data_IF_055767570117
#
_entry.id   IF_055767570117
#
_cell.length_a   1.000
_cell.length_b   1.000
_cell.length_c   1.000
_cell.angle_alpha   90.00
_cell.angle_beta   90.00
_cell.angle_gamma   90.00
#
_symmetry.space_group_name_H-M   'P 1'
#
loop_
_entity.id
_entity.type
_entity.pdbx_description
1 polymer ?
#
# COMPACT_ATOMS: atom_id res chain seq x y z
N UNK A 1 0.54 -4.01 8.19
CA UNK A 1 -1.11 -4.18 8.05
C UNK A 1 -0.82 -4.76 6.85
N UNK A 2 -1.94 -5.75 6.64
CA UNK A 2 -1.47 -6.50 5.30
C UNK A 2 -2.22 -6.56 4.27
N UNK A 3 -3.43 -5.71 4.78
CA UNK A 3 -4.66 -5.04 3.68
C UNK A 3 -3.68 -3.82 2.81
N UNK A 4 -2.62 -3.39 3.45
CA UNK A 4 -2.02 -2.38 2.81
C UNK A 4 -1.22 -2.93 1.50
N UNK A 5 -0.55 -4.19 2.11
CA UNK A 5 0.37 -4.92 1.28
C UNK A 5 -0.28 -5.36 -0.03
N UNK A 6 -1.40 -6.51 0.05
CA UNK A 6 -2.23 -6.79 -0.73
C UNK A 6 -2.63 -5.99 -1.99
N UNK A 7 -3.48 -4.36 -1.48
CA UNK A 7 -3.40 -3.53 -2.18
C UNK A 7 -2.29 -2.89 -3.11
N UNK A 8 -1.27 -3.27 -2.54
CA UNK A 8 0.07 -2.47 -3.32
C UNK A 8 0.04 -3.92 -4.07
N UNK A 9 0.30 -4.87 -4.18
CA UNK A 9 0.49 -6.23 -5.18
C UNK A 9 -0.35 -6.04 -5.91
N UNK A 10 -1.80 -5.41 -5.75
CA UNK A 10 -2.65 -5.43 -6.90
C UNK A 10 -2.31 -4.45 -8.05
N UNK A 11 -1.93 -3.17 -6.98
CA UNK A 11 -1.51 -1.77 -7.95
C UNK A 11 -0.55 -2.47 -9.29
N UNK A 12 0.45 -3.09 -8.48
CA UNK A 12 1.77 -3.77 -9.35
C UNK A 12 0.86 -4.84 -10.81
N UNK A 13 0.14 -5.68 -9.57
CA UNK A 13 -0.47 -6.42 -11.19
C UNK A 13 -0.97 -5.69 -11.95
N UNK A 14 -1.66 -4.84 -11.48
CA UNK A 14 -2.91 -3.86 -13.04
C UNK A 14 -1.96 -3.13 -13.71
N UNK A 15 -0.50 -3.08 -13.44
CA UNK A 15 0.46 -2.29 -14.15
C UNK A 15 0.05 -0.65 -14.07
N UNK A 16 -0.59 -0.25 -12.80
CA UNK A 16 -0.49 0.79 -12.80
C UNK A 16 0.66 1.80 -11.96
N UNK A 17 1.37 1.08 -11.69
CA UNK A 17 3.36 1.16 -11.30
C UNK A 17 4.19 -0.07 -11.36
N UNK A 18 5.34 -0.14 -11.86
CA UNK A 18 6.38 -0.98 -12.32
C UNK A 18 6.60 -2.12 -11.23
N UNK A 19 6.40 -1.36 -9.81
CA UNK A 19 6.86 -2.30 -8.36
C UNK A 19 6.57 -1.47 -7.69
N UNK A 20 7.35 -1.95 -6.43
CA UNK A 20 7.05 -1.23 -4.77
C UNK A 20 8.27 -0.70 -5.12
N UNK A 21 9.25 -0.69 -5.59
CA UNK A 21 10.72 0.62 -5.33
C UNK A 21 9.85 1.67 -6.36
N UNK A 22 8.83 1.69 -7.14
CA UNK A 22 8.58 2.73 -8.01
C UNK A 22 7.69 3.79 -6.90
N UNK A 23 6.90 3.03 -6.01
CA UNK A 23 5.72 3.95 -4.95
C UNK A 23 6.79 4.02 -4.31
N UNK A 24 7.70 3.40 -3.66
CA UNK A 24 8.91 4.02 -2.65
C UNK A 24 9.36 5.36 -3.08
N UNK A 25 9.50 5.53 -4.02
CA UNK A 25 10.28 6.30 -4.57
C UNK A 25 10.00 7.52 -5.00
N UNK A 26 8.46 7.31 -5.33
CA UNK A 26 7.18 8.57 -5.89
C UNK A 26 7.00 9.23 -4.40
N UNK A 27 6.53 8.16 -3.17
CA UNK A 27 5.71 9.06 -2.53
C UNK A 27 7.28 9.02 -0.75
N UNK A 28 8.57 9.14 -1.59
CA UNK A 28 9.50 8.94 -0.61
C UNK A 28 9.43 8.34 1.15
N UNK A 29 9.17 6.98 0.81
CA UNK A 29 8.66 6.48 1.71
C UNK A 29 9.99 5.21 1.44
N UNK A 30 10.43 5.36 2.83
CA UNK A 30 11.83 4.49 3.46
C UNK A 30 11.76 2.56 2.92
N UNK A 31 11.72 2.29 1.55
CA UNK A 31 12.17 1.23 0.77
C UNK A 31 12.47 -0.24 2.13
N UNK A 32 13.40 0.62 2.60
CA UNK A 32 13.87 -0.89 3.77
C UNK A 32 13.06 -1.21 5.30
N UNK A 33 12.14 0.03 5.51
CA UNK A 33 11.44 0.19 6.53
C UNK A 33 10.03 -0.90 6.13
N UNK A 34 9.46 -0.52 4.78
CA UNK A 34 8.71 -1.07 4.10
C UNK A 34 8.84 -2.62 3.55
N UNK A 35 9.84 -3.16 3.33
CA UNK A 35 9.95 -4.32 3.21
C UNK A 35 10.63 -5.44 4.37
N UNK A 36 11.16 -4.63 5.40
CA UNK A 36 11.04 -5.46 7.03
C UNK A 36 9.75 -5.28 7.69
N UNK A 37 8.80 -4.04 7.38
CA UNK A 37 7.17 -4.59 7.73
C UNK A 37 6.39 -5.36 7.12
N UNK A 38 6.87 -5.63 5.64
CA UNK A 38 5.65 -6.53 4.69
C UNK A 38 6.28 -8.02 5.08
N UNK A 39 7.85 -8.18 5.64
CA UNK A 39 8.33 -9.44 6.17
C UNK A 39 7.76 -10.10 7.38
N UNK A 40 7.52 -9.16 8.37
CA UNK A 40 7.16 -9.06 9.14
C UNK A 40 6.13 -8.11 10.13
N UNK A 41 4.88 -8.23 10.24
CA UNK A 41 4.06 -6.82 10.60
C UNK A 41 4.17 -6.29 11.70
N UNK A 42 5.04 -7.27 12.80
CA UNK A 42 5.17 -6.68 13.73
C UNK A 42 6.91 -6.05 14.23
N UNK A 43 7.53 -6.13 13.00
CA UNK A 43 8.50 -5.56 13.39
C UNK A 43 8.37 -3.77 11.98
N UNK A 44 9.35 -3.56 12.48
CA UNK A 44 9.46 -1.76 11.86
C UNK A 44 8.48 -1.09 11.82
N UNK A 45 8.42 -0.14 11.18
CA UNK A 45 7.15 1.44 11.46
C UNK A 45 6.24 1.61 10.35
N UNK A 46 5.13 0.89 10.39
CA UNK A 46 4.34 0.99 9.36
C UNK A 46 3.65 2.75 9.62
N UNK A 47 3.57 3.49 8.54
CA UNK A 47 3.03 4.78 8.81
C UNK A 47 1.37 4.97 8.15
N UNK A 48 0.61 5.50 8.42
CA UNK A 48 -0.57 5.35 8.06
C UNK A 48 -0.40 6.20 6.39
N UNK A 49 0.63 7.18 6.61
CA UNK A 49 0.62 7.93 5.36
C UNK A 49 1.24 7.36 4.05
N UNK A 50 1.36 6.03 4.29
CA UNK A 50 1.93 5.35 2.92
C UNK A 50 0.38 4.73 2.34
N UNK A 51 -0.28 4.57 3.04
CA UNK A 51 -1.66 4.79 2.72
C UNK A 51 -2.21 6.02 1.26
N UNK A 52 -2.21 7.16 2.33
CA UNK A 52 -2.77 8.32 1.54
C UNK A 52 -2.85 8.38 -0.23
N UNK A 53 -1.43 7.44 -0.58
CA UNK A 53 -1.45 7.87 -2.10
C UNK A 53 -2.16 6.51 -3.04
N UNK A 54 -2.41 5.72 -2.44
CA UNK A 54 -2.98 4.50 -2.59
C UNK A 54 -5.08 4.71 -3.39
N UNK A 55 -4.98 5.25 -2.19
CA UNK A 55 -6.18 5.96 -1.61
C UNK A 55 -6.48 7.20 -2.69
N UNK A 56 -5.80 8.11 -2.70
CA UNK A 56 -5.53 9.76 -3.66
C UNK A 56 -5.53 9.27 -4.94
N UNK A 57 -4.85 8.64 -5.23
CA UNK A 57 -3.92 8.23 -6.90
C UNK A 57 -4.23 6.86 -7.31
N UNK A 58 -4.72 5.90 -6.89
CA UNK A 58 -4.63 4.79 -7.44
C UNK A 58 -6.15 4.31 -6.90
N UNK A 59 -7.53 5.06 -6.31
CA UNK A 59 -8.66 4.69 -5.44
C UNK A 59 -8.68 3.49 -5.67
N UNK A 60 -8.01 2.93 -4.17
CA UNK A 60 -7.91 2.12 -3.45
C UNK A 60 -8.95 2.38 -2.19
N UNK A 61 -9.76 2.01 -1.75
CA UNK A 61 -10.60 2.38 -0.40
C UNK A 61 -10.21 2.38 0.53
N UNK A 62 -10.43 3.77 0.91
CA UNK A 62 -9.81 3.84 2.60
C UNK A 62 -11.03 2.67 3.57
N UNK A 63 -12.25 2.46 2.84
CA UNK A 63 -12.91 1.53 4.15
C UNK A 63 -12.41 0.31 4.32
N UNK A 64 -12.33 -0.40 3.16
CA UNK A 64 -11.72 -1.45 2.88
C UNK A 64 -10.03 -1.81 3.37
N UNK A 65 -9.10 -0.56 3.56
CA UNK A 65 -7.96 -0.71 3.85
C UNK A 65 -7.76 -0.61 5.68
N UNK A 66 -9.29 0.36 6.08
CA UNK A 66 -8.91 0.12 7.49
C UNK A 66 -9.71 -0.70 8.17
N UNK A 67 -10.94 -1.03 7.41
CA UNK A 67 -12.04 -2.17 8.06
C UNK A 67 -12.01 -3.30 7.86
N UNK A 68 -11.78 -3.48 6.45
CA UNK A 68 -11.95 -4.74 5.59
C UNK A 68 -12.77 -5.14 5.05
N UNK A 69 -13.57 -3.65 5.19
CA UNK A 69 -15.07 -4.00 4.27
C UNK A 69 -15.33 -3.25 2.81
N UNK A 70 -16.11 -3.87 2.35
CA UNK A 70 -16.53 -3.45 0.91
C UNK A 70 -15.55 -4.03 -0.41
N UNK A 71 -15.32 -3.47 -1.35
CA UNK A 71 -14.11 -3.81 -2.47
C UNK A 71 -13.19 -2.67 -2.16
N UNK A 72 -12.00 -3.71 -2.53
CA UNK A 72 -10.86 -2.89 -2.74
C UNK A 72 -10.66 -1.42 -3.69
N UNK A 73 -11.38 -1.54 -4.48
CA UNK A 73 -10.79 -0.70 -5.26
C UNK A 73 -12.63 0.25 -5.59
N UNK A 74 -12.69 1.66 -5.06
CA UNK A 74 -13.51 2.42 -5.00
C UNK A 74 -14.12 2.74 -6.73
N UNK A 75 -15.10 2.54 -6.98
CA UNK A 75 -15.64 2.84 -8.66
C UNK A 75 -15.66 4.70 -8.91
#
# INVERSE_FOLDING_TARGET
MERFYCALDAIVAMKMIRGVNTYCRLYDIDRRNLIANRKDLDRGWFQVSWLQPMVKEYGVSARWLMLGTGKMFEE
#
